data_IF_597025527002
#
_entry.id   IF_597025527002
#
_cell.length_a   1.000
_cell.length_b   1.000
_cell.length_c   1.000
_cell.angle_alpha   90.00
_cell.angle_beta   90.00
_cell.angle_gamma   90.00
#
_symmetry.space_group_name_H-M   'P 1'
#
loop_
_entity.id
_entity.type
_entity.pdbx_description
1 polymer ?
#
# COMPACT_ATOMS: atom_id res chain seq x y z
N UNK A 1 44.10 -6.83 7.28
CA UNK A 1 42.85 -7.47 7.58
C UNK A 1 41.31 -6.50 6.84
N UNK A 2 41.04 -6.25 5.81
CA UNK A 2 40.20 -5.76 5.34
C UNK A 2 38.65 -6.03 5.88
N UNK A 3 37.16 -5.69 6.72
CA UNK A 3 36.05 -6.37 6.49
C UNK A 3 35.05 -4.83 6.31
N UNK A 4 35.32 -3.70 5.80
CA UNK A 4 34.13 -2.88 5.94
C UNK A 4 32.88 -3.40 5.26
N UNK A 5 31.90 -4.35 5.92
CA UNK A 5 30.92 -4.23 5.91
C UNK A 5 30.02 -3.25 5.79
N UNK A 6 29.75 -1.74 4.84
CA UNK A 6 29.37 -0.91 4.52
C UNK A 6 28.24 -1.29 3.60
N UNK A 7 26.87 -2.25 4.06
CA UNK A 7 25.51 -2.00 3.15
C UNK A 7 25.63 -0.40 2.87
N UNK A 8 26.31 0.28 1.64
CA UNK A 8 26.09 1.19 1.16
C UNK A 8 24.12 1.12 0.26
N UNK A 9 23.53 1.11 1.59
CA UNK A 9 21.91 1.91 0.61
C UNK A 9 22.34 3.07 -0.12
N UNK A 10 21.91 3.63 -1.15
CA UNK A 10 22.10 4.58 -2.09
C UNK A 10 21.53 5.49 -1.61
N UNK A 11 22.35 6.90 -1.67
CA UNK A 11 21.69 7.67 -0.91
C UNK A 11 20.24 8.07 -1.52
N UNK A 12 19.03 8.37 -0.81
CA UNK A 12 17.96 8.43 -1.31
C UNK A 12 18.14 9.96 -1.50
N UNK A 13 17.72 10.30 -3.03
CA UNK A 13 17.64 11.80 -3.64
C UNK A 13 16.87 12.61 -2.90
N UNK A 14 17.27 13.65 -3.04
CA UNK A 14 16.57 14.82 -2.51
C UNK A 14 14.90 15.04 -2.75
N UNK A 15 14.79 14.28 -3.97
CA UNK A 15 13.44 13.86 -4.77
C UNK A 15 12.80 13.06 -4.05
N UNK A 16 13.15 11.67 -4.24
CA UNK A 16 12.28 10.73 -3.39
C UNK A 16 11.98 10.91 -2.26
N UNK A 17 12.70 11.83 -1.53
CA UNK A 17 12.20 11.98 0.10
C UNK A 17 11.36 12.88 0.10
N UNK A 18 11.26 14.25 -1.31
CA UNK A 18 10.71 15.24 -1.22
C UNK A 18 9.08 14.20 -1.75
N UNK A 19 9.06 13.44 -3.01
CA UNK A 19 7.54 12.60 -3.04
C UNK A 19 7.16 11.86 -1.93
N UNK A 20 7.82 11.25 -1.50
CA UNK A 20 7.65 10.24 0.43
C UNK A 20 7.01 11.11 1.03
N UNK A 21 7.08 12.52 1.57
CA UNK A 21 6.64 13.47 2.02
C UNK A 21 5.29 13.78 1.63
N UNK A 22 5.52 13.96 0.45
CA UNK A 22 4.53 14.91 -0.24
C UNK A 22 2.99 13.82 -0.51
N UNK A 23 3.29 12.63 -0.70
CA UNK A 23 2.57 11.27 -0.50
C UNK A 23 2.05 11.03 1.26
N UNK A 24 3.18 11.06 1.86
CA UNK A 24 2.70 11.04 3.65
C UNK A 24 1.84 12.26 4.23
N UNK A 25 1.84 13.34 3.39
CA UNK A 25 0.93 14.69 3.74
C UNK A 25 -0.43 14.09 3.75
N UNK A 26 -0.54 14.00 1.97
CA UNK A 26 -1.66 13.53 1.19
C UNK A 26 -2.38 12.65 2.10
N UNK A 27 -1.71 11.42 2.47
CA UNK A 27 -2.30 10.41 3.42
C UNK A 27 -2.97 10.92 5.23
N UNK A 28 -2.45 12.12 5.07
CA UNK A 28 -2.41 12.73 6.89
C UNK A 28 -3.73 13.02 6.79
N UNK A 29 -4.05 13.99 5.48
CA UNK A 29 -5.19 15.03 5.25
C UNK A 29 -6.33 13.90 5.53
N UNK A 30 -6.20 12.31 4.65
CA UNK A 30 -7.36 11.79 4.83
C UNK A 30 -7.84 11.09 6.29
N UNK A 31 -6.86 11.34 7.07
CA UNK A 31 -6.84 10.39 8.59
C UNK A 31 -6.05 10.64 9.40
N UNK A 32 -7.23 11.35 10.40
CA UNK A 32 -6.53 12.27 11.61
C UNK A 32 -5.94 11.13 12.63
N UNK A 33 -4.47 11.21 13.14
CA UNK A 33 -3.70 10.24 13.77
C UNK A 33 -3.19 8.86 13.59
N UNK A 34 -2.58 9.04 12.58
CA UNK A 34 -1.96 7.68 11.77
C UNK A 34 -1.20 7.13 11.83
N UNK A 35 0.24 8.07 13.22
CA UNK A 35 1.26 7.55 12.89
C UNK A 35 2.19 5.92 13.47
N UNK A 36 1.13 4.99 12.96
CA UNK A 36 1.74 3.76 13.55
C UNK A 36 1.30 2.89 12.47
N UNK A 37 1.10 3.17 11.21
CA UNK A 37 0.81 2.18 10.00
C UNK A 37 2.16 2.55 9.01
N UNK A 38 2.77 1.24 8.12
CA UNK A 38 3.74 1.31 7.12
C UNK A 38 2.53 1.52 5.91
N UNK A 39 3.31 2.57 5.29
CA UNK A 39 2.67 2.86 4.03
C UNK A 39 3.57 2.65 2.79
N UNK A 40 2.58 2.34 1.91
CA UNK A 40 3.25 1.78 0.37
C UNK A 40 2.54 2.20 -0.95
N UNK A 41 3.09 3.10 -1.32
CA UNK A 41 2.92 3.68 -3.06
C UNK A 41 2.21 2.10 -3.80
N UNK A 42 0.53 2.24 -4.05
CA UNK A 42 0.28 1.27 -5.00
C UNK A 42 -0.33 1.68 -6.26
N UNK A 43 -0.41 1.11 -7.53
CA UNK A 43 -0.84 1.09 -8.73
C UNK A 43 -2.13 0.44 -9.17
N UNK A 44 -3.35 1.07 -9.63
CA UNK A 44 -4.41 0.02 -9.73
C UNK A 44 -3.95 -0.74 -11.21
N UNK A 45 -4.33 -1.78 -11.31
CA UNK A 45 -4.66 -2.25 -12.06
C UNK A 45 -5.00 -1.93 -13.55
N UNK A 46 -5.07 -2.08 -14.52
CA UNK A 46 -5.82 -1.79 -15.66
C UNK A 46 -7.29 -1.88 -15.66
N UNK A 47 -8.00 -0.82 -15.92
CA UNK A 47 -9.71 -0.71 -15.30
C UNK A 47 -10.32 -0.04 -14.47
N UNK A 48 -9.61 0.22 -13.51
CA UNK A 48 -9.71 1.26 -12.03
C UNK A 48 -9.11 3.08 -12.37
N UNK A 49 -7.77 2.51 -12.91
CA UNK A 49 -7.02 3.82 -13.12
C UNK A 49 -6.12 4.94 -12.23
N UNK A 50 -5.86 4.47 -10.82
CA UNK A 50 -6.28 4.79 -10.07
C UNK A 50 -4.64 4.79 -9.10
N UNK A 51 -4.41 5.93 -8.55
CA UNK A 51 -2.83 5.81 -7.61
C UNK A 51 -3.64 5.50 -6.09
N UNK A 52 -3.08 4.77 -5.98
CA UNK A 52 -3.46 4.33 -4.08
C UNK A 52 -2.00 4.61 -3.32
N UNK A 53 -2.26 5.61 -2.10
CA UNK A 53 -1.43 5.12 -0.69
C UNK A 53 -2.22 3.80 0.11
N UNK A 54 -1.23 3.05 -0.03
CA UNK A 54 -1.84 1.64 1.04
C UNK A 54 -1.11 1.49 2.05
N UNK A 55 -2.12 1.87 3.47
CA UNK A 55 -1.56 2.05 4.64
C UNK A 55 -1.90 0.60 5.31
N UNK A 56 -0.77 0.07 6.14
CA UNK A 56 -1.34 -1.41 6.51
C UNK A 56 -0.61 -1.58 8.51
N UNK A 57 -0.84 -2.35 8.72
CA UNK A 57 -0.73 -2.63 10.54
C UNK A 57 -0.92 -4.12 10.99
N UNK A 58 0.07 -4.72 11.38
CA UNK A 58 -0.37 -5.94 12.09
C UNK A 58 -1.35 -6.17 13.45
N UNK A 59 -1.76 -5.24 14.18
CA UNK A 59 -1.67 -4.80 15.50
C UNK A 59 -2.80 -3.50 15.81
N UNK A 60 -4.19 -4.13 15.17
CA UNK A 60 -5.00 -4.57 14.62
C UNK A 60 -5.03 -5.35 13.68
N UNK A 61 -4.96 -5.90 12.90
CA UNK A 61 -4.49 -6.20 11.68
C UNK A 61 -5.56 -5.22 10.86
N UNK A 62 -4.97 -4.65 9.46
CA UNK A 62 -5.95 -3.52 9.44
C UNK A 62 -4.69 -3.03 8.39
N UNK A 63 -6.11 -2.80 6.69
CA UNK A 63 -5.30 -2.30 5.71
C UNK A 63 -6.00 -1.26 5.30
N UNK A 64 -5.91 -0.16 5.20
CA UNK A 64 -6.45 1.30 4.44
C UNK A 64 -5.63 1.67 2.97
N UNK A 65 -7.04 1.54 2.13
CA UNK A 65 -6.52 1.77 0.80
C UNK A 65 -7.34 3.46 0.67
N UNK A 66 -6.24 4.43 0.34
CA UNK A 66 -6.50 5.93 -0.06
C UNK A 66 -6.28 6.25 -1.27
N UNK A 67 -7.00 6.53 -2.11
CA UNK A 67 -7.52 6.63 -3.40
C UNK A 67 -6.65 8.00 -3.64
N UNK A 68 -5.70 8.29 -4.73
CA UNK A 68 -5.17 9.60 -5.09
C UNK A 68 -5.29 9.79 -6.28
N UNK A 69 -5.51 11.19 -6.55
CA UNK A 69 -6.14 12.01 -8.08
C UNK A 69 -4.06 11.43 -8.81
N UNK A 70 -4.39 10.59 -9.79
CA UNK A 70 -3.49 10.40 -10.59
C UNK A 70 -2.24 11.50 -11.18
N UNK A 71 -2.84 12.63 -11.35
CA UNK A 71 -1.84 13.73 -11.78
C UNK A 71 -1.36 14.72 -10.85
N UNK A 72 -2.16 15.12 -9.71
CA UNK A 72 -1.38 16.09 -8.73
C UNK A 72 -1.34 15.06 -7.40
N UNK A 73 -1.72 13.69 -7.18
CA UNK A 73 -1.59 13.08 -5.62
C UNK A 73 -2.33 13.33 -4.48
N UNK A 74 -3.45 14.19 -4.80
CA UNK A 74 -3.75 15.02 -3.93
C UNK A 74 -5.20 13.77 -3.62
N UNK A 75 -5.28 13.51 -2.24
CA UNK A 75 -6.28 12.90 -1.61
C UNK A 75 -7.45 12.95 -2.73
N UNK A 76 -8.44 12.11 -3.49
CA UNK A 76 -9.34 11.97 -4.11
C UNK A 76 -10.18 11.67 -3.42
N UNK A 77 -10.80 10.90 -2.54
CA UNK A 77 -11.53 10.39 -1.79
C UNK A 77 -10.83 10.02 -0.30
N UNK A 78 -12.12 10.07 0.61
CA UNK A 78 -11.66 9.62 1.83
C UNK A 78 -11.37 8.23 2.60
N UNK A 79 -10.42 7.62 2.55
CA UNK A 79 -9.16 6.74 2.92
C UNK A 79 -10.61 5.54 3.82
N UNK A 80 -10.16 4.27 3.27
CA UNK A 80 -10.98 3.30 3.45
C UNK A 80 -10.45 2.22 4.26
N UNK A 81 -10.72 2.35 5.18
CA UNK A 81 -10.43 1.45 6.26
C UNK A 81 -10.81 -0.33 6.38
N UNK A 82 -10.09 -1.35 6.15
CA UNK A 82 -10.14 -2.76 5.81
C UNK A 82 -9.71 -3.90 6.68
N UNK A 83 -10.21 -4.23 7.33
CA UNK A 83 -10.13 -5.48 8.44
C UNK A 83 -10.49 -6.43 8.62
N UNK A 84 -10.72 -7.72 9.15
CA UNK A 84 -11.69 -8.76 9.16
C UNK A 84 -13.10 -8.50 9.87
N UNK A 85 -13.56 -7.45 10.42
CA UNK A 85 -15.08 -7.29 10.25
C UNK A 85 -15.68 -7.21 9.00
N UNK A 86 -14.69 -6.25 8.15
CA UNK A 86 -15.43 -6.19 6.90
C UNK A 86 -15.07 -6.20 5.61
N UNK A 87 -13.90 -7.12 6.00
CA UNK A 87 -13.41 -7.91 4.73
C UNK A 87 -14.26 -8.77 3.93
N UNK A 88 -14.46 -9.24 2.68
CA UNK A 88 -15.12 -10.10 2.10
C UNK A 88 -14.12 -10.85 1.68
N UNK A 89 -13.27 -10.86 1.08
CA UNK A 89 -12.28 -11.58 0.67
C UNK A 89 -10.85 -10.98 -0.19
N UNK A 90 -9.63 -11.52 0.32
CA UNK A 90 -8.61 -11.06 0.08
C UNK A 90 -7.79 -11.87 -1.26
N UNK A 91 -7.24 -11.65 -2.01
CA UNK A 91 -6.75 -12.51 -3.48
C UNK A 91 -5.55 -11.54 -3.60
N UNK A 92 -4.64 -12.54 -4.53
CA UNK A 92 -3.16 -12.25 -5.00
C UNK A 92 -3.03 -12.83 -6.34
N UNK A 93 -2.99 -12.19 -7.15
CA UNK A 93 -2.37 -12.72 -8.63
C UNK A 93 -1.16 -12.51 -8.56
N UNK A 94 -0.97 -14.10 -9.87
CA UNK A 94 0.17 -14.15 -10.13
C UNK A 94 1.59 -13.42 -10.61
N UNK A 95 0.75 -11.78 -10.87
CA UNK A 95 1.65 -11.00 -11.22
C UNK A 95 1.86 -10.28 -10.18
N UNK A 96 2.11 -10.56 -8.94
CA UNK A 96 2.20 -9.74 -7.80
C UNK A 96 1.03 -8.45 -7.65
N UNK A 97 -0.28 -8.78 -8.32
CA UNK A 97 -1.46 -7.71 -8.28
C UNK A 97 -2.51 -8.37 -6.87
N UNK A 98 -2.80 -7.30 -6.02
CA UNK A 98 -3.42 -7.56 -4.76
C UNK A 98 -4.78 -7.32 -4.67
N UNK A 99 -5.84 -7.96 -4.52
CA UNK A 99 -7.18 -7.82 -4.36
C UNK A 99 -7.98 -7.64 -3.22
N UNK A 100 -8.66 -7.10 -3.07
CA UNK A 100 -9.22 -6.51 -1.50
C UNK A 100 -10.56 -5.78 -1.67
N UNK A 101 -11.30 -7.29 -1.30
CA UNK A 101 -13.25 -6.82 -1.63
C UNK A 101 -13.76 -6.79 -0.13
N UNK A 102 -14.09 -5.77 -0.45
CA UNK A 102 -15.46 -5.28 1.04
C UNK A 102 -16.43 -5.86 1.09
N UNK A 103 -17.18 -6.23 2.12
CA UNK A 103 -18.68 -6.48 2.37
C UNK A 103 -19.48 -5.42 2.08
N UNK A 104 -18.95 -4.11 1.78
CA UNK A 104 -19.86 -3.15 1.46
C UNK A 104 -19.99 -3.19 0.10
N UNK A 105 -19.15 -4.05 -1.12
CA UNK A 105 -19.29 -4.55 -2.63
C UNK A 105 -17.98 -3.79 -3.25
N UNK A 106 -17.59 -3.05 -2.18
CA UNK A 106 -15.79 -2.33 -3.21
C UNK A 106 -14.58 -3.49 -3.05
N UNK A 107 -14.28 -3.69 -4.33
CA UNK A 107 -13.19 -4.05 -4.84
C UNK A 107 -12.23 -3.64 -4.88
N UNK A 108 -11.07 -3.69 -4.44
CA UNK A 108 -10.01 -2.57 -4.86
C UNK A 108 -8.37 -3.77 -5.27
N UNK A 109 -8.59 -2.99 -6.83
CA UNK A 109 -7.02 -4.20 -7.24
C UNK A 109 -6.31 -3.16 -7.54
N UNK A 110 -4.60 -3.22 -7.06
CA UNK A 110 -3.33 -2.80 -7.20
C UNK A 110 -2.53 -3.44 -6.86
N UNK A 111 -1.14 -2.94 -7.67
CA UNK A 111 -0.02 -3.55 -7.50
C UNK A 111 0.90 -2.90 -6.73
N UNK A 112 1.85 -3.44 -5.91
CA UNK A 112 2.68 -2.35 -4.91
C UNK A 112 3.77 -2.94 -5.44
N UNK A 113 4.41 -2.26 -6.61
CA UNK A 113 5.91 -2.55 -7.26
C UNK A 113 7.08 -1.86 -6.12
N UNK A 114 8.49 -2.66 -6.20
CA UNK A 114 9.45 -2.04 -4.97
C UNK A 114 9.86 -0.87 -5.87
N UNK A 115 10.10 -0.71 -7.16
CA UNK A 115 10.19 0.37 -7.34
C UNK A 115 9.08 0.25 -8.53
N UNK A 116 9.14 2.24 -8.85
CA UNK A 116 8.20 2.86 -9.71
C UNK A 116 8.50 4.24 -9.97
N UNK A 117 8.10 4.88 -11.09
CA UNK A 117 8.32 6.20 -11.49
C UNK A 117 7.03 6.74 -11.01
N UNK A 118 7.10 8.07 -10.54
CA UNK A 118 6.39 9.17 -10.33
C UNK A 118 6.33 10.40 -11.00
N UNK A 119 5.23 10.70 -11.49
CA UNK A 119 5.06 12.21 -11.82
C UNK A 119 5.11 13.15 -10.57
N UNK A 120 6.07 13.87 -10.37
CA UNK A 120 5.91 14.98 -9.21
C UNK A 120 4.96 16.07 -9.42
N UNK A 121 3.80 16.26 -8.12
CA UNK A 121 3.31 16.90 -8.83
C UNK A 121 4.14 18.49 -9.03
N UNK A 122 3.11 19.76 -10.13
CA UNK A 122 3.71 21.16 -9.60
C UNK A 122 3.81 21.60 -8.46
N UNK A 123 2.83 20.99 -7.64
CA UNK A 123 2.61 21.76 -6.25
C UNK A 123 3.95 21.07 -5.29
N UNK A 124 4.86 20.19 -6.00
CA UNK A 124 5.82 20.15 -4.53
C UNK A 124 7.16 19.85 -6.02
N UNK A 125 6.94 21.10 -7.01
CA UNK A 125 8.37 20.72 -7.55
C UNK A 125 8.16 22.08 -8.55
N UNK A 126 9.33 23.07 -8.58
CA UNK A 126 9.00 24.19 -9.96
C UNK A 126 9.67 23.47 -11.17
N UNK A 127 9.57 22.22 -11.09
CA UNK A 127 9.74 22.12 -13.02
C UNK A 127 8.49 20.90 -12.97
N UNK A 128 7.55 21.47 -13.98
CA UNK A 128 6.59 20.53 -14.43
C UNK A 128 6.84 19.23 -15.13
N UNK A 129 6.30 18.10 -14.71
CA UNK A 129 6.63 16.85 -15.79
C UNK A 129 8.25 16.13 -14.81
N UNK A 130 8.57 16.55 -13.48
CA UNK A 130 9.77 15.71 -13.25
C UNK A 130 9.37 14.66 -12.94
N UNK A 131 9.88 13.42 -13.00
CA UNK A 131 9.32 12.13 -13.47
C UNK A 131 10.62 11.73 -11.95
N UNK A 132 9.93 10.98 -10.97
CA UNK A 132 10.81 10.33 -9.86
C UNK A 132 10.59 9.43 -9.56
N UNK A 133 12.00 8.80 -8.83
CA UNK A 133 11.84 6.92 -9.38
C UNK A 133 11.89 6.80 -7.71
N UNK A 134 10.68 6.24 -7.18
CA UNK A 134 10.06 5.85 -6.01
C UNK A 134 10.43 4.79 -5.61
N UNK A 135 11.47 4.32 -4.99
CA UNK A 135 11.78 3.33 -4.31
C UNK A 135 11.29 3.26 -2.81
N UNK A 136 10.54 1.68 -3.01
CA UNK A 136 9.86 1.14 -1.53
C UNK A 136 10.01 -0.33 -1.46
N UNK A 137 11.34 -1.14 -1.86
CA UNK A 137 11.69 -2.30 -1.76
C UNK A 137 11.02 -3.22 -0.05
N UNK A 138 12.07 -2.54 0.63
CA UNK A 138 11.98 -2.95 1.66
C UNK A 138 10.52 -3.14 2.37
N UNK A 139 9.78 -1.85 1.73
CA UNK A 139 8.11 -1.50 2.47
C UNK A 139 7.23 -2.83 1.54
N UNK A 140 7.75 -2.54 0.47
CA UNK A 140 6.99 -3.80 -0.64
C UNK A 140 7.26 -5.04 -0.37
N UNK A 141 8.37 -5.59 -0.09
CA UNK A 141 8.72 -6.68 0.77
C UNK A 141 7.84 -6.87 2.17
N UNK A 142 7.86 -6.04 2.80
CA UNK A 142 7.12 -6.69 4.32
C UNK A 142 5.48 -5.98 3.97
N UNK A 143 5.11 -5.75 2.86
CA UNK A 143 3.23 -5.28 3.11
C UNK A 143 3.31 -6.95 2.17
N UNK A 144 4.16 -7.32 0.76
CA UNK A 144 3.88 -8.38 0.58
C UNK A 144 3.81 -9.50 2.15
N UNK A 145 4.56 -9.34 3.02
CA UNK A 145 4.64 -10.53 3.82
C UNK A 145 3.31 -10.47 4.90
N UNK A 146 2.85 -9.34 5.00
CA UNK A 146 2.01 -8.76 6.06
C UNK A 146 0.63 -9.19 4.91
N UNK A 147 0.62 -9.33 3.93
CA UNK A 147 -1.03 -9.43 2.80
C UNK A 147 -1.06 -11.39 2.80
N UNK A 148 0.39 -12.24 3.00
CA UNK A 148 0.22 -13.25 3.06
C UNK A 148 -0.38 -13.76 4.60
N UNK A 149 0.64 -12.80 5.69
CA UNK A 149 -0.36 -13.37 6.87
C UNK A 149 -1.71 -12.73 6.99
N UNK A 150 -2.06 -11.91 6.50
CA UNK A 150 -3.49 -11.63 6.01
C UNK A 150 -4.51 -12.24 5.73
N UNK A 151 -3.92 -13.20 4.46
CA UNK A 151 -4.73 -14.55 3.59
C UNK A 151 -4.76 -15.35 4.76
N UNK A 152 -3.26 -15.81 5.26
CA UNK A 152 -3.53 -16.83 6.86
C UNK A 152 -4.54 -16.74 7.21
N UNK A 153 -4.40 -15.47 7.79
CA UNK A 153 -5.40 -15.67 9.13
C UNK A 153 -7.22 -15.88 8.87
N UNK A 154 -7.14 -15.57 7.28
CA UNK A 154 -8.41 -15.40 6.67
C UNK A 154 -9.14 -17.07 6.41
N UNK A 155 -8.44 -17.37 6.16
CA UNK A 155 -8.22 -19.17 5.82
C UNK A 155 -8.45 -19.57 6.98
N UNK A 156 -7.72 -19.23 8.23
CA UNK A 156 -8.25 -19.99 9.25
C UNK A 156 -9.16 -19.83 9.87
N UNK A 157 -9.97 -18.55 9.78
CA UNK A 157 -11.11 -17.93 9.95
C UNK A 157 -12.26 -19.06 9.14
N UNK A 158 -12.06 -19.44 8.28
CA UNK A 158 -13.10 -20.23 7.03
C UNK A 158 -12.88 -22.11 7.70
N UNK A 159 -11.61 -21.95 7.88
CA UNK A 159 -12.07 -23.27 8.28
C UNK A 159 -11.99 -24.01 9.87
N UNK A 160 -11.64 -22.49 10.89
CA UNK A 160 -12.89 -22.75 12.07
C UNK A 160 -14.02 -22.78 12.28
N UNK A 161 -14.85 -23.01 11.37
CA UNK A 161 -16.36 -22.96 10.89
C UNK A 161 -16.68 -24.37 10.01
N UNK A 162 -16.10 -25.27 9.94
CA UNK A 162 -16.08 -26.33 9.56
C UNK A 162 -15.84 -27.72 10.46
N UNK A 163 -15.75 -27.67 11.43
CA UNK A 163 -15.35 -28.72 13.12
C UNK A 163 -16.77 -29.07 13.56
N UNK A 164 -18.04 -28.49 13.43
CA UNK A 164 -19.50 -29.14 13.60
C UNK A 164 -19.98 -29.97 12.61
N UNK A 165 -20.11 -31.36 12.42
CA UNK A 165 -20.49 -32.25 11.79
C UNK A 165 -19.80 -33.65 11.17
N UNK A 166 -19.67 -34.63 11.95
CA UNK A 166 -19.59 -35.77 11.82
C UNK A 166 -19.08 -36.74 13.39
N UNK A 167 -20.16 -37.02 13.77
CA UNK A 167 -19.85 -38.16 14.73
C UNK A 167 -21.42 -38.21 15.93
#
# INVERSE_FOLDING_TARGET
MGKTDSDVSAPETTEDSTLKAHLHRAFDQQIPNFGSYNLVYATGRAGEGGKYIVGYRREPMEILVAPLHAGTLAALEPAVAINLTNLSHLAEDRAGGHEVGTSTGRVYRFEVAPETTVDLPPAATSAPGTRVRLRQHHDAEDFSAFFDEFLTLLDGFGESGNLVGDQ
#
